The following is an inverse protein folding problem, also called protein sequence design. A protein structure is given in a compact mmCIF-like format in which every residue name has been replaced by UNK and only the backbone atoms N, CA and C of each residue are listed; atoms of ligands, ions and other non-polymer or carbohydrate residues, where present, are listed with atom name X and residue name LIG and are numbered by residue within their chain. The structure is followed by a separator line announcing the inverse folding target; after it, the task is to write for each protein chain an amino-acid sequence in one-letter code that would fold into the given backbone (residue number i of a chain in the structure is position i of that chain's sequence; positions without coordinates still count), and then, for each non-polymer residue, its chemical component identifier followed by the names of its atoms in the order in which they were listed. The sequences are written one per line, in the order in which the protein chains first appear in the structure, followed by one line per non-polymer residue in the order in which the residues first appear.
data_IF_811527512101
#
_entry.id   IF_811527512101
#
_cell.length_a   1.000
_cell.length_b   1.000
_cell.length_c   1.000
_cell.angle_alpha   90.00
_cell.angle_beta   90.00
_cell.angle_gamma   90.00
#
_symmetry.space_group_name_H-M   'P 1'
#
loop_
_entity.id
_entity.type
_entity.pdbx_description
1 polymer ?
#
# COMPACT_ATOMS: atom_id res chain seq x y z
N UNK A 1 -17.80 -5.09 -33.50
CA UNK A 1 -17.31 -3.94 -33.37
C UNK A 1 -16.16 -4.35 -32.17
N UNK A 2 -14.67 -4.33 -32.52
CA UNK A 2 -13.65 -4.30 -31.37
C UNK A 2 -13.48 -2.74 -30.89
N UNK A 3 -13.90 -2.34 -29.69
CA UNK A 3 -14.00 -1.41 -29.44
C UNK A 3 -12.51 -1.98 -28.29
N UNK A 4 -11.10 -1.78 -28.95
CA UNK A 4 -10.20 -2.09 -27.81
C UNK A 4 -9.83 -0.67 -27.88
N UNK A 5 -10.36 0.22 -27.02
CA UNK A 5 -10.49 1.56 -26.94
C UNK A 5 -9.16 1.09 -25.62
N UNK A 6 -8.17 2.30 -25.70
CA UNK A 6 -7.40 2.06 -24.35
C UNK A 6 -7.34 3.66 -23.88
N UNK A 7 -7.41 3.52 -22.73
CA UNK A 7 -7.26 4.96 -21.89
C UNK A 7 -6.28 4.89 -21.05
N UNK A 8 -5.98 6.42 -21.04
CA UNK A 8 -4.58 6.33 -19.93
C UNK A 8 -5.16 7.58 -19.05
N UNK A 9 -5.06 7.44 -17.53
CA UNK A 9 -5.66 8.58 -17.02
C UNK A 9 -4.36 8.51 -15.69
N UNK A 10 -3.97 9.98 -15.68
CA UNK A 10 -2.62 10.32 -14.54
C UNK A 10 -3.38 10.50 -13.38
N UNK A 11 -3.11 10.21 -12.26
CA UNK A 11 -3.89 10.41 -10.98
C UNK A 11 -2.51 10.06 -9.95
N UNK A 12 -2.36 10.47 -8.49
CA UNK A 12 -1.68 10.25 -7.98
C UNK A 12 -2.17 9.73 -6.55
N UNK A 13 -2.03 8.82 -6.03
CA UNK A 13 -2.67 8.31 -4.54
C UNK A 13 -1.24 8.42 -3.76
N UNK A 14 -1.51 8.77 -2.62
CA UNK A 14 -0.98 8.98 -1.13
C UNK A 14 -1.54 7.22 -0.72
N UNK A 15 -2.62 6.89 -0.38
CA UNK A 15 -3.04 5.54 0.28
C UNK A 15 -3.59 4.87 -1.06
N UNK A 16 -3.26 3.52 -1.16
CA UNK A 16 -3.46 2.83 -1.38
C UNK A 16 -4.95 2.21 -1.53
N UNK A 17 -5.55 2.26 -0.43
CA UNK A 17 -7.20 2.20 0.24
C UNK A 17 -7.96 2.44 -1.08
N UNK A 18 -7.74 3.81 -1.07
CA UNK A 18 -8.27 4.82 -1.97
C UNK A 18 -7.84 4.93 -3.73
N UNK A 19 -7.16 4.30 -3.72
CA UNK A 19 -6.16 3.79 -5.14
C UNK A 19 -7.28 2.89 -5.70
N UNK A 20 -7.11 1.35 -4.92
CA UNK A 20 -8.23 0.52 -4.97
C UNK A 20 -9.52 1.05 -5.13
N UNK A 21 -9.70 1.85 -4.15
CA UNK A 21 -11.35 2.05 -4.53
C UNK A 21 -11.66 2.83 -5.83
N UNK A 22 -10.61 3.65 -6.28
CA UNK A 22 -10.74 4.58 -7.55
C UNK A 22 -10.68 3.32 -8.59
N UNK A 23 -10.16 2.06 -8.77
CA UNK A 23 -9.66 1.10 -9.58
C UNK A 23 -10.57 0.63 -9.84
N UNK A 24 -11.72 0.55 -8.28
CA UNK A 24 -12.99 -0.04 -8.54
C UNK A 24 -14.30 0.26 -9.17
N UNK A 25 -13.92 2.26 -8.91
CA UNK A 25 -15.03 2.49 -9.40
C UNK A 25 -14.83 2.74 -10.68
N UNK A 26 -14.09 2.68 -11.90
CA UNK A 26 -13.38 2.55 -12.94
C UNK A 26 -14.06 1.18 -13.96
N UNK A 27 -13.44 -0.20 -13.18
CA UNK A 27 -14.20 -1.35 -13.21
C UNK A 27 -15.64 -1.39 -13.21
N UNK A 28 -16.30 -0.24 -12.72
CA UNK A 28 -17.75 -0.23 -12.38
C UNK A 28 -18.35 0.31 -14.05
N UNK A 29 -17.18 1.19 -14.37
CA UNK A 29 -17.43 2.31 -15.65
C UNK A 29 -16.86 1.40 -16.83
N UNK A 30 -16.93 0.32 -16.33
CA UNK A 30 -16.50 -0.68 -18.01
C UNK A 30 -15.02 -0.19 -18.42
N UNK A 31 -14.40 0.00 -17.68
CA UNK A 31 -12.43 0.31 -18.15
C UNK A 31 -11.51 -0.94 -17.13
N UNK A 32 -11.30 -1.33 -17.80
CA UNK A 32 -10.25 -2.67 -17.22
C UNK A 32 -9.28 -2.59 -16.90
N UNK A 33 -8.15 -2.24 -16.06
CA UNK A 33 -7.20 -2.11 -15.44
C UNK A 33 -5.98 -2.98 -16.65
N UNK A 34 -4.99 -2.57 -17.06
CA UNK A 34 -4.21 -3.35 -17.61
C UNK A 34 -2.63 -2.90 -17.40
N UNK A 35 -2.67 -1.97 -16.84
CA UNK A 35 -1.31 -1.58 -16.52
C UNK A 35 -1.01 -0.41 -15.87
N UNK A 36 0.08 -0.33 -15.30
CA UNK A 36 0.41 0.95 -13.94
C UNK A 36 2.06 1.58 -14.09
N UNK A 37 2.24 2.66 -14.12
CA UNK A 37 3.60 2.91 -13.74
C UNK A 37 3.37 4.28 -12.98
N UNK A 38 4.20 4.69 -12.07
CA UNK A 38 4.01 5.48 -10.85
C UNK A 38 2.99 7.08 -11.53
N UNK A 39 1.55 6.91 -10.87
CA UNK A 39 0.89 7.96 -10.92
C UNK A 39 0.13 7.91 -12.65
N UNK A 40 0.51 6.73 -13.48
CA UNK A 40 0.17 6.21 -14.56
C UNK A 40 -0.86 4.71 -14.90
N UNK A 41 -2.07 4.93 -15.25
CA UNK A 41 -3.03 3.97 -15.23
C UNK A 41 -3.83 3.87 -16.73
N UNK A 42 -3.34 2.25 -17.13
CA UNK A 42 -3.92 2.20 -18.65
C UNK A 42 -5.06 1.36 -18.20
N UNK A 43 -6.22 2.07 -19.15
CA UNK A 43 -7.12 0.96 -18.89
C UNK A 43 -7.51 0.38 -20.43
N UNK A 44 -8.53 -0.77 -20.57
CA UNK A 44 -8.71 -1.24 -21.60
C UNK A 44 -10.57 -1.21 -21.38
N UNK A 45 -11.43 -0.78 -22.45
CA UNK A 45 -12.83 -0.78 -22.25
C UNK A 45 -13.20 -2.58 -22.45
N UNK A 46 -13.95 -2.55 -21.40
CA UNK A 46 -14.00 -4.15 -20.77
C UNK A 46 -15.97 -3.69 -20.62
N UNK A 47 -16.67 -4.71 -19.85
CA UNK A 47 -17.82 -4.89 -19.44
C UNK A 47 -17.96 -3.99 -18.24
N UNK A 48 -18.78 -3.08 -17.72
CA UNK A 48 -19.26 -2.75 -16.33
C UNK A 48 -19.09 -4.10 -15.63
N UNK A 49 -18.71 -3.54 -14.25
CA UNK A 49 -18.54 -4.34 -13.08
C UNK A 49 -18.32 -6.11 -13.46
N UNK A 50 -17.51 -6.03 -14.34
CA UNK A 50 -17.15 -7.15 -14.54
C UNK A 50 -16.28 -7.79 -13.15
N UNK A 51 -14.74 -7.37 -13.27
CA UNK A 51 -14.04 -7.58 -12.42
C UNK A 51 -14.04 -6.67 -11.28
N UNK A 52 -13.64 -7.33 -10.01
CA UNK A 52 -13.52 -6.91 -8.82
C UNK A 52 -11.53 -6.69 -9.02
N UNK A 53 -11.08 -5.62 -8.29
CA UNK A 53 -9.55 -5.15 -8.32
C UNK A 53 -9.02 -4.86 -6.92
N UNK A 54 -8.11 -5.82 -6.35
CA UNK A 54 -7.29 -5.71 -4.83
C UNK A 54 -5.72 -5.38 -5.19
N UNK A 55 -5.16 -4.71 -4.27
CA UNK A 55 -4.09 -4.53 -4.04
C UNK A 55 -3.32 -5.71 -2.69
N UNK A 56 -2.30 -6.12 -3.14
CA UNK A 56 -1.77 -7.17 -2.28
C UNK A 56 -0.22 -6.62 -2.16
N UNK A 57 0.28 -6.39 -0.46
CA UNK A 57 1.61 -6.33 -0.33
C UNK A 57 2.39 -7.36 0.26
N UNK A 58 3.51 -7.47 -0.74
CA UNK A 58 4.20 -8.78 -0.69
C UNK A 58 5.85 -8.51 -0.35
N UNK A 59 5.91 -7.24 -0.40
CA UNK A 59 7.55 -6.92 0.03
C UNK A 59 8.38 -7.50 1.41
N UNK A 60 7.42 -7.93 2.48
CA UNK A 60 7.95 -9.47 3.11
C UNK A 60 8.19 -10.65 2.77
N UNK A 61 7.76 -10.87 1.78
CA UNK A 61 7.29 -12.45 1.49
C UNK A 61 8.95 -12.72 0.42
N UNK A 62 9.11 -14.03 0.59
CA UNK A 62 9.86 -14.74 -0.53
C UNK A 62 9.83 -15.05 -1.29
N UNK A 63 10.49 -15.18 -2.90
CA UNK A 63 10.27 -15.51 -3.84
C UNK A 63 9.13 -16.90 -3.87
N UNK A 64 9.54 -17.79 -3.00
CA UNK A 64 8.53 -18.63 -3.32
C UNK A 64 7.14 -19.15 -2.57
N UNK A 65 6.75 -17.74 -1.33
CA UNK A 65 5.45 -17.64 -0.96
C UNK A 65 5.17 -16.85 -1.87
N UNK A 66 5.88 -15.73 -3.20
CA UNK A 66 4.72 -15.19 -4.11
C UNK A 66 4.67 -16.20 -4.65
N UNK A 67 5.20 -17.05 -5.42
CA UNK A 67 5.34 -18.03 -6.44
C UNK A 67 3.97 -19.24 -5.46
N UNK A 68 4.10 -19.77 -4.80
CA UNK A 68 2.92 -20.81 -3.96
C UNK A 68 1.48 -19.92 -3.98
N UNK A 69 1.59 -18.67 -3.84
CA UNK A 69 0.47 -17.39 -3.49
C UNK A 69 -0.08 -17.59 -4.85
N UNK A 70 0.43 -17.40 -5.72
CA UNK A 70 -0.18 -16.80 -7.05
C UNK A 70 -0.46 -18.45 -7.78
N UNK A 71 0.45 -19.73 -7.44
CA UNK A 71 -0.42 -20.47 -8.15
C UNK A 71 -2.18 -21.22 -7.14
N UNK A 72 -2.12 -20.94 -6.08
CA UNK A 72 -3.20 -20.70 -5.07
C UNK A 72 -4.32 -19.93 -5.76
N UNK A 73 -3.68 -18.31 -6.13
CA UNK A 73 -4.89 -17.44 -6.97
C UNK A 73 -5.34 -18.01 -8.02
N UNK A 74 -4.15 -18.48 -9.10
CA UNK A 74 -4.97 -18.92 -10.14
C UNK A 74 -5.47 -20.11 -9.71
N UNK A 75 -5.38 -21.04 -9.30
CA UNK A 75 -6.85 -21.79 -9.24
C UNK A 75 -7.84 -21.48 -8.32
N UNK A 76 -8.07 -20.13 -8.12
CA UNK A 76 -9.37 -20.06 -7.09
C UNK A 76 -9.66 -18.96 -8.48
N UNK A 77 -9.38 -19.01 -9.69
CA UNK A 77 -10.26 -18.20 -10.73
C UNK A 77 -9.35 -16.63 -10.45
N UNK A 78 -8.40 -16.05 -9.53
CA UNK A 78 -7.99 -15.28 -9.39
C UNK A 78 -6.95 -14.91 -10.56
N UNK A 79 -6.78 -13.53 -11.17
CA UNK A 79 -5.87 -13.25 -12.05
C UNK A 79 -4.19 -12.26 -11.74
N UNK A 80 -3.02 -11.82 -11.82
CA UNK A 80 -2.60 -10.89 -11.33
C UNK A 80 -2.49 -10.02 -12.66
N UNK A 81 -3.01 -8.55 -12.54
CA UNK A 81 -2.73 -7.69 -13.65
C UNK A 81 -1.50 -7.26 -13.38
N UNK A 82 -1.48 -6.64 -12.28
CA UNK A 82 0.19 -5.72 -12.01
C UNK A 82 0.89 -6.50 -10.95
N UNK A 83 2.12 -7.00 -11.47
CA UNK A 83 3.48 -7.52 -10.67
C UNK A 83 4.52 -6.47 -10.29
N UNK A 84 4.64 -5.60 -9.03
CA UNK A 84 5.39 -4.54 -8.86
C UNK A 84 6.41 -5.19 -7.85
N UNK A 85 7.49 -4.74 -7.50
CA UNK A 85 8.56 -5.42 -6.21
C UNK A 85 7.84 -5.08 -4.99
N UNK A 86 6.55 -4.74 -4.70
CA UNK A 86 6.18 -4.52 -3.05
C UNK A 86 4.87 -4.74 -3.28
N UNK A 87 4.33 -4.56 -4.43
CA UNK A 87 2.89 -4.74 -4.42
C UNK A 87 2.40 -5.45 -5.86
N UNK A 88 1.35 -6.63 -5.79
CA UNK A 88 0.82 -6.88 -6.49
C UNK A 88 -0.70 -6.44 -6.25
N UNK A 89 -1.59 -6.37 -7.87
CA UNK A 89 -2.60 -5.95 -8.25
C UNK A 89 -3.35 -7.19 -9.06
N UNK A 90 -4.23 -7.70 -7.88
CA UNK A 90 -4.91 -8.90 -8.33
C UNK A 90 -6.02 -8.78 -8.93
N UNK A 91 -6.93 -9.18 -9.77
CA UNK A 91 -8.40 -9.33 -9.87
C UNK A 91 -8.90 -10.57 -10.20
N UNK A 92 -10.56 -10.65 -9.81
CA UNK A 92 -11.20 -11.55 -10.34
C UNK A 92 -12.80 -11.20 -10.58
N UNK A 93 -13.40 -12.28 -11.52
CA UNK A 93 -14.74 -12.05 -11.47
C UNK A 93 -15.67 -11.72 -10.55
N UNK A 94 -16.27 -10.49 -10.73
CA UNK A 94 -17.33 -10.19 -9.65
C UNK A 94 -18.42 -11.18 -9.04
N UNK A 95 -19.07 -11.61 -10.37
CA UNK A 95 -19.86 -12.76 -9.79
C UNK A 95 -19.34 -13.82 -8.51
N UNK A 96 -18.27 -14.38 -8.71
CA UNK A 96 -17.36 -14.58 -7.48
C UNK A 96 -17.46 -13.95 -6.03
N UNK A 97 -17.91 -13.25 -5.95
CA UNK A 97 -18.30 -12.60 -5.00
C UNK A 97 -17.05 -11.80 -4.20
N UNK A 98 -16.89 -10.88 -3.52
CA UNK A 98 -16.37 -10.40 -2.65
C UNK A 98 -14.91 -11.11 -2.46
N UNK A 99 -13.63 -10.80 -2.65
CA UNK A 99 -12.41 -11.07 -1.88
C UNK A 99 -12.43 -11.35 -0.37
N UNK A 100 -12.09 -12.71 -0.21
CA UNK A 100 -11.93 -13.17 0.95
C UNK A 100 -11.12 -12.42 2.20
N UNK A 101 -11.59 -12.11 3.23
CA UNK A 101 -11.13 -10.79 3.87
C UNK A 101 -10.02 -10.94 4.70
N UNK A 102 -9.76 -12.32 5.10
CA UNK A 102 -8.82 -12.87 6.07
C UNK A 102 -7.29 -12.22 5.53
N UNK A 103 -6.84 -12.25 4.32
CA UNK A 103 -5.77 -12.00 3.43
C UNK A 103 -5.42 -10.33 3.34
N UNK A 104 -6.33 -9.69 3.54
CA UNK A 104 -6.31 -8.30 3.24
C UNK A 104 -5.94 -7.60 4.34
N UNK A 105 -6.74 -7.94 6.17
CA UNK A 105 -6.17 -7.88 6.73
C UNK A 105 -4.75 -7.58 7.09
N UNK A 106 -4.03 -8.85 6.96
CA UNK A 106 -2.96 -9.00 6.97
C UNK A 106 -1.96 -8.42 6.66
N UNK A 107 -2.16 -8.37 4.94
CA UNK A 107 -1.40 -7.38 3.86
C UNK A 107 -1.62 -5.85 4.73
N UNK A 108 -2.77 -5.49 4.96
CA UNK A 108 -2.96 -4.11 5.65
C UNK A 108 -1.84 -3.94 6.82
N UNK A 109 -2.01 -4.74 7.62
CA UNK A 109 -1.36 -4.49 9.35
C UNK A 109 0.30 -4.67 8.67
N UNK A 110 0.57 -5.46 7.72
CA UNK A 110 2.23 -5.84 7.45
C UNK A 110 2.65 -4.24 6.30
N UNK A 111 1.91 -4.10 5.67
CA UNK A 111 2.05 -2.62 5.46
C UNK A 111 2.54 -1.32 5.90
N UNK A 112 1.38 -1.31 6.81
CA UNK A 112 1.40 -0.72 8.16
C UNK A 112 2.47 -0.21 8.84
N UNK A 113 3.10 -1.61 9.51
CA UNK A 113 4.15 -2.17 10.00
C UNK A 113 5.44 -1.68 9.49
N UNK A 114 5.51 -1.99 8.25
CA UNK A 114 6.82 -1.33 7.38
C UNK A 114 6.74 -0.39 7.35
N UNK A 115 5.96 0.62 7.15
CA UNK A 115 5.89 1.78 6.93
C UNK A 115 6.63 2.74 8.44
N UNK A 116 5.80 2.10 9.45
CA UNK A 116 6.45 2.29 11.00
C UNK A 116 7.84 1.88 11.36
N UNK A 117 7.85 1.05 10.92
CA UNK A 117 9.59 -0.04 11.01
C UNK A 117 10.95 1.55 10.08
N UNK A 118 10.42 1.43 9.41
CA UNK A 118 11.20 2.51 8.08
C UNK A 118 11.13 4.50 9.48
N UNK A 119 10.31 4.60 9.71
CA UNK A 119 10.19 6.00 10.54
C UNK A 119 11.01 5.96 11.62
N UNK A 120 10.38 4.62 12.27
CA UNK A 120 11.55 5.11 13.43
C UNK A 120 12.86 4.71 13.30
N UNK A 121 13.64 3.68 12.23
CA UNK A 121 15.09 4.34 11.94
C UNK A 121 15.32 5.39 11.63
N UNK A 122 14.37 6.44 11.26
CA UNK A 122 14.67 7.70 10.97
C UNK A 122 14.89 8.62 11.94
N UNK A 123 13.44 8.02 13.02
CA UNK A 123 13.63 8.75 14.29
C UNK A 123 14.75 8.63 15.64
N UNK A 124 15.11 7.37 15.07
CA UNK A 124 16.27 7.08 15.90
C UNK A 124 17.67 8.03 15.62
N UNK A 125 17.71 7.75 14.02
CA UNK A 125 18.77 8.71 13.56
C UNK A 125 18.59 10.18 13.96
N UNK A 126 17.68 10.72 13.44
CA UNK A 126 17.51 11.67 14.24
C UNK A 126 17.71 12.39 15.62
N UNK A 127 17.57 11.32 16.31
CA UNK A 127 17.85 11.34 17.94
C UNK A 127 19.25 11.56 17.97
N UNK A 128 19.75 10.81 17.20
CA UNK A 128 21.43 10.40 17.73
C UNK A 128 22.17 12.16 17.50
N UNK A 129 22.06 11.94 15.59
CA UNK A 129 22.30 13.41 15.51
C UNK A 129 21.78 14.60 16.90
N UNK A 130 20.62 14.63 17.10
CA UNK A 130 20.09 15.54 17.58
C UNK A 130 21.17 15.98 18.93
N UNK A 131 21.43 14.41 19.66
CA UNK A 131 22.24 14.61 20.64
C UNK A 131 23.88 14.47 20.76
N UNK A 132 24.46 14.19 19.80
CA UNK A 132 25.75 14.57 18.97
C UNK A 132 26.13 15.88 19.06
N UNK A 133 24.93 17.25 18.38
CA UNK A 133 25.30 18.50 17.99
C UNK A 133 24.54 19.23 19.02
N UNK A 134 23.85 18.36 20.46
CA UNK A 134 23.24 19.74 21.54
C UNK A 134 24.67 19.57 22.56
N UNK A 135 25.35 19.01 22.68
CA UNK A 135 26.63 18.45 23.42
C UNK A 135 27.64 19.53 22.76
N UNK A 136 27.27 20.07 21.61
CA UNK A 136 28.61 20.69 21.06
C UNK A 136 28.41 22.33 21.48
N UNK A 137 29.38 23.20 21.42
CA UNK A 137 29.09 24.54 22.51
C UNK A 137 28.97 25.30 20.94
N UNK A 138 28.71 24.74 19.88
CA UNK A 138 28.72 26.33 18.91
C UNK A 138 27.15 26.71 18.58
N UNK A 139 26.53 27.84 18.66
CA UNK A 139 25.47 27.99 18.47
C UNK A 139 24.41 27.09 17.41
N UNK A 140 25.46 27.16 15.72
CA UNK A 140 25.09 26.48 15.41
C UNK A 140 24.52 24.93 15.22
N UNK A 141 25.42 24.51 16.05
CA UNK A 141 25.25 23.24 16.24
C UNK A 141 23.69 22.71 17.38
N UNK A 142 23.71 23.77 18.01
CA UNK A 142 22.59 23.78 18.96
C UNK A 142 21.44 23.82 18.37
N UNK A 143 21.12 24.88 17.18
CA UNK A 143 19.81 25.00 16.44
C UNK A 143 20.19 23.75 15.68
N UNK A 144 21.06 22.96 14.88
CA UNK A 144 20.70 21.74 14.21
C UNK A 144 20.28 20.49 15.05
N UNK A 145 20.86 20.26 16.28
CA UNK A 145 20.30 19.71 17.53
C UNK A 145 18.91 20.01 17.74
N UNK A 146 18.33 20.94 17.94
CA UNK A 146 16.99 21.64 18.47
C UNK A 146 16.29 20.67 17.39
N UNK A 147 16.80 21.45 16.11
CA UNK A 147 16.03 20.93 14.51
C UNK A 147 15.80 18.99 14.58
N UNK A 148 16.96 18.32 15.23
CA UNK A 148 16.88 16.91 14.97
C UNK A 148 15.49 16.67 15.43
N UNK A 149 16.01 16.81 16.95
CA UNK A 149 14.78 16.58 17.94
C UNK A 149 13.38 16.95 17.53
N UNK A 150 13.11 18.07 16.82
CA UNK A 150 11.70 17.97 16.16
C UNK A 150 10.99 17.09 15.31
N UNK A 151 12.37 17.10 14.63
CA UNK A 151 11.68 16.48 13.24
C UNK A 151 11.40 14.98 14.27
N UNK A 152 12.46 14.42 15.27
CA UNK A 152 11.89 13.02 15.46
C UNK A 152 10.50 13.18 16.16
N UNK A 153 10.05 14.35 16.99
CA UNK A 153 8.88 14.21 17.82
C UNK A 153 7.99 14.39 16.45
N UNK A 154 7.74 14.85 15.41
CA UNK A 154 6.96 14.58 14.13
C UNK A 154 6.88 13.27 13.86
N UNK A 155 7.86 12.86 13.58
CA UNK A 155 7.60 11.15 12.93
C UNK A 155 7.33 10.56 14.31
N UNK A 156 7.39 10.45 15.73
CA UNK A 156 6.52 10.20 16.11
C UNK A 156 5.22 10.09 16.24
N UNK A 157 5.03 11.70 16.27
CA UNK A 157 3.58 11.45 15.85
C UNK A 157 3.09 10.43 14.41
N UNK A 158 3.51 11.16 13.69
CA UNK A 158 2.91 9.89 12.43
C UNK A 158 2.95 8.53 12.85
N UNK A 159 3.83 7.90 13.05
CA UNK A 159 4.17 6.73 13.90
C UNK A 159 2.64 6.42 14.71
N UNK A 160 2.26 6.49 15.55
CA UNK A 160 1.47 7.18 16.48
C UNK A 160 0.12 6.66 15.95
N UNK A 161 -0.14 7.95 14.80
CA UNK A 161 -1.26 7.73 13.47
C UNK A 161 -1.54 6.44 12.87
N UNK A 162 0.09 5.88 12.68
CA UNK A 162 0.10 4.03 11.42
C UNK A 162 -0.27 3.04 13.07
N UNK A 163 -0.13 2.78 14.18
CA UNK A 163 -0.30 2.12 15.19
C UNK A 163 -1.85 2.37 15.43
N UNK A 164 -2.50 3.52 15.12
CA UNK A 164 -4.23 3.36 15.24
C UNK A 164 -4.78 2.85 14.41
N UNK A 165 -4.11 3.47 13.54
CA UNK A 165 -5.03 2.07 11.84
C UNK A 165 -4.38 0.83 11.80
N UNK A 166 -3.56 0.03 12.71
CA UNK A 166 -3.09 -1.21 12.70
C UNK A 166 -4.14 -1.65 13.71
N UNK A 167 -4.13 -0.77 14.57
CA UNK A 167 -5.44 -1.50 16.23
C UNK A 167 -6.65 -1.78 14.99
N UNK A 168 -6.86 -0.48 14.84
CA UNK A 168 -8.08 -0.20 13.91
C UNK A 168 -8.73 -1.65 13.04
N UNK A 169 -7.52 -2.13 12.15
CA UNK A 169 -7.45 -3.32 11.08
C UNK A 169 -7.79 -4.76 11.77
N UNK A 170 -6.93 -4.54 12.72
CA UNK A 170 -6.29 -5.66 14.04
C UNK A 170 -8.19 -5.94 14.73
N UNK A 171 -8.66 -4.96 15.06
CA UNK A 171 -9.85 -4.90 15.38
C UNK A 171 -11.38 -5.64 14.33
N UNK A 172 -11.16 -4.97 13.36
CA UNK A 172 -12.03 -5.57 12.36
C UNK A 172 -11.68 -6.53 11.96
N UNK A 173 -10.49 -7.51 12.06
CA UNK A 173 -10.66 -9.04 11.24
C UNK A 173 -11.05 -9.91 12.46
N UNK A 174 -11.00 -9.51 13.85
CA UNK A 174 -11.00 -9.88 14.96
C UNK A 174 -12.93 -9.92 15.18
N UNK A 175 -13.90 -8.91 14.52
CA UNK A 175 -14.98 -8.79 14.28
C UNK A 175 -15.49 -9.83 13.51
N UNK A 176 -14.69 -10.14 12.30
CA UNK A 176 -15.28 -10.78 10.92
C UNK A 176 -15.07 -12.34 10.79
N UNK A 177 -14.32 -12.86 12.24
CA UNK A 177 -13.67 -14.37 12.38
C UNK A 177 -15.11 -14.79 13.19
#
# INVERSE_FOLDING_TARGET
MNNNEIITKNKVFFNYEKEEEWINEMAQQGYDLTDFSIGKYTFKQGIPGEYLYRYQYVADKTEEEIQKQKDLQKKAGIEIVINNSNWIVIRKKSSQGPFETVADYESKIRHYQSIMRFLNVLALGSIVLGISNIVNTSPLSQIIGITCFSIAALLFVVIGGYSSQVRKVTKENKNNL
#
